data_IF_095616385262
#
_entry.id   IF_095616385262
#
_cell.length_a   1.000
_cell.length_b   1.000
_cell.length_c   1.000
_cell.angle_alpha   90.00
_cell.angle_beta   90.00
_cell.angle_gamma   90.00
#
_symmetry.space_group_name_H-M   'P 1'
#
loop_
_entity.id
_entity.type
_entity.pdbx_description
1 polymer ?
#
# COMPACT_ATOMS: atom_id res chain seq x y z
N UNK A 1 -8.76 -7.06 7.61
CA UNK A 1 -9.11 -5.67 7.66
C UNK A 1 -8.06 -4.91 8.26
N UNK A 2 -7.18 -4.19 8.08
CA UNK A 2 -6.30 -3.13 8.57
C UNK A 2 -6.91 -2.08 9.11
N UNK A 3 -7.13 -1.42 10.33
CA UNK A 3 -7.12 -0.26 10.72
C UNK A 3 -6.69 0.87 10.03
N UNK A 4 -6.84 1.80 10.17
CA UNK A 4 -6.27 2.82 8.82
C UNK A 4 -5.46 4.03 10.09
N UNK A 5 -5.45 3.63 11.37
CA UNK A 5 -4.34 3.91 12.24
C UNK A 5 -2.78 3.16 11.95
N UNK A 6 -3.31 2.19 11.97
CA UNK A 6 -1.67 0.91 11.65
C UNK A 6 -1.68 1.58 10.44
N UNK A 7 -1.89 1.32 8.93
CA UNK A 7 -1.28 1.75 7.76
C UNK A 7 -1.14 3.21 8.11
N UNK A 8 -1.38 4.03 8.91
CA UNK A 8 -0.71 5.55 9.16
C UNK A 8 0.49 5.34 9.89
N UNK A 9 0.68 4.42 10.75
CA UNK A 9 1.85 4.31 11.61
C UNK A 9 3.22 3.71 10.81
N UNK A 10 2.45 2.89 9.94
CA UNK A 10 3.39 1.69 8.74
C UNK A 10 4.03 2.81 7.83
N UNK A 11 2.72 3.37 6.99
CA UNK A 11 2.98 4.45 6.34
C UNK A 11 4.02 5.47 6.90
N UNK A 12 4.68 5.91 8.09
CA UNK A 12 4.91 6.81 8.24
C UNK A 12 6.48 6.21 8.81
N UNK A 13 6.28 4.81 9.72
CA UNK A 13 7.76 4.15 9.41
C UNK A 13 8.70 4.06 7.85
N UNK A 14 7.59 3.29 7.06
CA UNK A 14 8.60 4.00 5.80
C UNK A 14 8.74 4.98 5.20
N UNK A 15 8.37 6.33 5.46
CA UNK A 15 8.74 7.58 5.34
C UNK A 15 10.19 7.86 6.02
N UNK A 16 10.26 7.19 7.76
CA UNK A 16 11.31 7.37 8.46
C UNK A 16 12.74 6.59 7.95
N UNK A 17 12.15 5.48 7.41
CA UNK A 17 12.98 4.28 6.83
C UNK A 17 13.93 4.81 5.13
N UNK A 18 13.33 6.04 4.55
CA UNK A 18 14.16 6.11 3.27
C UNK A 18 14.69 7.33 3.70
N UNK A 19 13.93 8.11 4.75
CA UNK A 19 14.33 9.68 5.02
C UNK A 19 15.03 9.99 6.54
N UNK A 20 14.88 9.09 7.07
CA UNK A 20 16.11 8.79 8.48
C UNK A 20 17.44 8.59 8.13
N UNK A 21 18.43 10.37 8.95
CA UNK A 21 19.24 10.74 8.14
C UNK A 21 20.52 10.11 9.21
N UNK A 22 21.68 10.09 8.38
CA UNK A 22 22.83 9.59 9.04
C UNK A 22 23.46 10.73 9.30
N UNK A 23 23.37 11.61 10.04
CA UNK A 23 24.19 13.17 10.65
C UNK A 23 24.68 14.00 9.72
N UNK A 24 24.34 13.97 7.98
CA UNK A 24 24.87 14.95 7.41
C UNK A 24 24.12 15.06 6.03
N UNK A 25 23.09 16.03 6.73
CA UNK A 25 22.33 16.92 5.95
C UNK A 25 22.37 16.71 4.16
N UNK A 26 21.21 16.02 3.96
CA UNK A 26 20.28 16.24 3.54
C UNK A 26 18.39 16.15 3.77
N UNK A 27 18.28 17.54 3.79
CA UNK A 27 17.34 18.64 3.93
C UNK A 27 16.77 18.15 2.45
N UNK A 28 16.42 16.52 1.90
CA UNK A 28 15.54 16.83 0.98
C UNK A 28 14.08 17.64 0.83
N UNK A 29 13.36 18.40 0.73
CA UNK A 29 13.06 19.03 1.02
C UNK A 29 11.54 18.42 0.22
N UNK A 30 10.64 17.77 1.26
CA UNK A 30 9.23 17.32 1.27
C UNK A 30 8.88 17.33 0.12
N UNK A 31 9.17 15.81 -0.28
CA UNK A 31 8.68 15.36 -1.69
C UNK A 31 7.37 14.81 -1.07
N UNK A 32 6.24 14.98 -1.71
CA UNK A 32 4.53 14.63 -1.39
C UNK A 32 4.97 12.62 -1.30
N UNK A 33 4.58 12.63 -0.32
CA UNK A 33 4.30 10.73 -0.67
C UNK A 33 3.92 10.48 -1.58
N UNK A 34 3.01 10.88 -2.53
CA UNK A 34 2.02 10.99 -3.60
C UNK A 34 3.00 10.71 -4.78
N UNK A 35 3.80 11.21 -4.82
CA UNK A 35 4.95 11.78 -5.79
C UNK A 35 5.92 10.30 -5.66
N UNK A 36 6.07 10.22 -5.11
CA UNK A 36 7.42 8.89 -4.33
C UNK A 36 6.62 7.41 -5.03
N UNK A 37 5.21 7.39 -4.02
CA UNK A 37 4.21 6.17 -4.59
C UNK A 37 3.83 6.45 -6.09
N UNK A 38 4.10 7.27 -7.22
CA UNK A 38 4.33 7.42 -8.34
C UNK A 38 4.51 5.71 -8.80
N UNK A 39 4.29 5.57 -10.12
CA UNK A 39 5.16 4.51 -10.84
C UNK A 39 6.73 4.62 -11.10
N UNK A 40 6.98 3.72 -11.57
CA UNK A 40 8.95 3.66 -11.83
C UNK A 40 9.01 4.90 -12.90
N UNK A 41 7.96 4.59 -14.16
CA UNK A 41 7.65 4.96 -15.69
C UNK A 41 7.48 6.76 -15.52
N UNK A 42 7.03 6.73 -14.12
CA UNK A 42 6.74 8.36 -14.31
C UNK A 42 8.01 9.43 -13.09
N UNK A 43 9.00 8.82 -13.01
CA UNK A 43 9.35 9.47 -12.12
C UNK A 43 9.75 8.76 -10.41
N UNK A 44 8.72 8.44 -10.30
CA UNK A 44 8.80 7.64 -8.67
C UNK A 44 9.44 6.41 -8.23
N UNK A 45 9.61 5.96 -6.89
CA UNK A 45 10.02 4.54 -6.54
C UNK A 45 9.11 3.59 -7.04
N UNK A 46 7.73 4.02 -7.31
CA UNK A 46 6.79 2.65 -7.61
C UNK A 46 6.30 1.90 -6.42
N UNK A 47 6.70 3.02 -5.09
CA UNK A 47 6.17 2.39 -3.93
C UNK A 47 4.45 2.39 -3.92
N UNK A 48 3.72 1.40 -3.30
CA UNK A 48 2.40 1.50 -3.08
C UNK A 48 1.57 2.04 -1.46
N UNK A 49 0.99 2.69 -1.81
CA UNK A 49 0.68 3.57 -0.42
C UNK A 49 -0.36 2.35 0.57
N UNK A 50 -0.20 2.51 1.80
CA UNK A 50 -0.81 1.33 2.80
C UNK A 50 -2.43 1.30 2.57
N UNK A 51 -2.77 2.41 2.51
CA UNK A 51 -4.29 2.35 2.13
C UNK A 51 -4.87 1.27 1.01
N UNK A 52 -3.88 1.68 -0.60
CA UNK A 52 -4.25 1.02 -1.86
C UNK A 52 -4.27 -0.42 -1.57
N UNK A 53 -3.23 -0.83 -0.82
CA UNK A 53 -2.33 -2.33 -0.16
C UNK A 53 -3.40 -3.30 0.58
N UNK A 54 -3.74 -1.95 1.19
CA UNK A 54 -5.72 -2.73 2.34
C UNK A 54 -6.35 -2.57 1.85
N UNK A 55 -7.29 -1.64 1.07
CA UNK A 55 -8.19 -2.14 -0.25
C UNK A 55 -8.32 -3.06 -0.71
N UNK A 56 -6.69 -3.69 -1.30
CA UNK A 56 -6.76 -4.73 -2.57
C UNK A 56 -6.53 -5.80 -1.80
N UNK A 57 -6.55 -5.93 -0.67
CA UNK A 57 -6.11 -7.36 0.90
C UNK A 57 -7.94 -7.55 1.25
N UNK A 58 -8.28 -6.61 1.14
CA UNK A 58 -10.19 -6.30 2.01
C UNK A 58 -10.37 -7.48 0.41
N UNK A 59 -10.27 -6.76 -1.14
CA UNK A 59 -11.08 -7.25 -2.11
C UNK A 59 -10.58 -8.48 -2.37
N UNK A 60 -8.96 -8.81 -2.41
CA UNK A 60 -8.85 -10.46 -2.06
C UNK A 60 -9.51 -11.39 -0.94
N UNK A 61 -9.83 -10.57 0.19
CA UNK A 61 -10.24 -12.03 1.19
C UNK A 61 -11.70 -11.58 0.76
N UNK A 62 -12.79 -10.55 0.17
CA UNK A 62 -13.86 -10.87 -0.08
C UNK A 62 -14.25 -11.36 -1.16
N UNK A 63 -13.36 -11.43 -2.46
CA UNK A 63 -13.50 -12.49 -3.27
C UNK A 63 -13.14 -13.78 -2.57
N UNK A 64 -12.20 -13.86 -1.79
CA UNK A 64 -12.07 -16.26 -1.42
C UNK A 64 -13.33 -16.18 -1.00
N UNK A 65 -14.11 -14.98 0.00
CA UNK A 65 -15.74 -15.68 1.10
C UNK A 65 -16.18 -15.84 -0.15
N UNK A 66 -16.34 -14.84 -0.89
CA UNK A 66 -17.65 -15.10 -2.34
C UNK A 66 -17.67 -16.28 -2.65
N UNK A 67 -16.53 -16.36 -3.18
CA UNK A 67 -16.34 -17.95 -4.02
C UNK A 67 -16.21 -19.06 -3.18
N UNK A 68 -16.19 -19.00 -2.18
CA UNK A 68 -16.22 -20.22 -0.34
C UNK A 68 -17.66 -20.57 -0.41
N UNK A 69 -18.66 -19.08 -0.84
CA UNK A 69 -20.58 -19.32 -0.17
C UNK A 69 -21.23 -19.53 -1.74
N UNK A 70 -20.07 -19.61 -3.18
CA UNK A 70 -21.10 -20.21 -4.39
C UNK A 70 -20.76 -21.82 -4.74
N UNK A 71 -22.43 -22.43 -4.85
CA UNK A 71 -21.82 -23.66 -5.08
C UNK A 71 -20.92 -23.66 -6.48
N UNK A 72 -20.72 -25.32 -6.51
CA UNK A 72 -19.51 -25.48 -7.35
C UNK A 72 -19.45 -24.96 -8.77
N UNK A 73 -20.70 -25.20 -9.37
CA UNK A 73 -21.11 -24.42 -10.82
C UNK A 73 -20.97 -23.15 -10.96
N UNK A 74 -20.81 -22.12 -10.36
CA UNK A 74 -20.62 -20.75 -10.17
C UNK A 74 -18.66 -20.40 -9.85
N UNK A 75 -18.20 -21.56 -9.55
CA UNK A 75 -16.63 -21.05 -8.91
C UNK A 75 -15.88 -20.99 -10.04
N UNK A 76 -16.23 -21.09 -11.27
CA UNK A 76 -15.49 -20.76 -12.45
C UNK A 76 -15.65 -18.88 -13.14
N UNK A 77 -16.31 -18.56 -12.41
CA UNK A 77 -16.60 -17.34 -12.70
C UNK A 77 -15.89 -16.30 -11.89
N UNK A 78 -15.16 -17.38 -10.52
CA UNK A 78 -14.15 -16.45 -9.74
C UNK A 78 -13.15 -17.16 -10.51
#
# INVERSE_FOLDING_TARGET
MLSKSICTIIGKKFKSFIWEDTDQFIKIHVTSWSSICSPKSYGGLGLRKMDTINQAYIMKLGYRRECFFLPWNLKARC
#
